data_IF_018623436024
#
_entry.id   IF_018623436024
#
_cell.length_a   1.000
_cell.length_b   1.000
_cell.length_c   1.000
_cell.angle_alpha   90.00
_cell.angle_beta   90.00
_cell.angle_gamma   90.00
#
_symmetry.space_group_name_H-M   'P 1'
#
loop_
_entity.id
_entity.type
_entity.pdbx_description
1 polymer ?
#
# COMPACT_ATOMS: atom_id res chain seq x y z
N UNK A 1 -9.64 22.99 -7.31
CA UNK A 1 -10.14 22.60 -6.01
C UNK A 1 -9.12 21.35 -5.63
N UNK A 2 -8.62 21.38 -4.88
CA UNK A 2 -7.11 20.30 -4.46
C UNK A 2 -8.02 18.95 -4.60
N UNK A 3 -7.03 18.18 -5.33
CA UNK A 3 -7.28 16.55 -4.87
C UNK A 3 -7.02 16.29 -3.49
N UNK A 4 -7.69 15.24 -3.18
CA UNK A 4 -7.08 14.24 -2.58
C UNK A 4 -5.69 13.72 -2.60
N UNK A 5 -4.50 14.05 -1.67
CA UNK A 5 -2.77 13.73 -1.61
C UNK A 5 -3.02 11.99 -1.23
N UNK A 6 -2.34 11.38 -1.84
CA UNK A 6 -2.56 9.45 -1.55
C UNK A 6 -0.89 9.15 -1.89
N UNK A 7 -1.16 8.53 -0.92
CA UNK A 7 0.41 7.13 -0.73
C UNK A 7 -0.08 5.97 -1.76
N UNK A 8 1.13 5.02 -2.34
CA UNK A 8 0.81 3.87 -2.84
C UNK A 8 1.66 3.44 -2.05
N UNK A 9 1.17 2.09 -1.70
CA UNK A 9 1.62 1.26 -1.27
C UNK A 9 2.14 -0.09 -1.65
N UNK A 10 3.44 -0.82 -1.84
CA UNK A 10 3.41 -1.86 -2.51
C UNK A 10 4.32 -2.91 -2.14
N UNK A 11 4.03 -4.05 -1.33
CA UNK A 11 4.71 -5.13 -1.04
C UNK A 11 4.42 -6.63 -1.26
N UNK A 12 5.65 -6.99 -1.80
CA UNK A 12 5.74 -8.32 -2.27
C UNK A 12 6.95 -9.13 -1.28
N UNK A 13 6.35 -10.25 -0.89
CA UNK A 13 7.21 -11.59 -0.22
C UNK A 13 8.54 -12.35 -0.61
N UNK A 14 9.46 -12.34 -0.25
CA UNK A 14 10.59 -13.24 -0.67
C UNK A 14 10.23 -14.52 -1.24
N UNK A 15 9.50 -14.52 -2.06
CA UNK A 15 9.34 -16.03 -2.52
C UNK A 15 10.09 -16.13 -4.25
N UNK A 16 10.44 -15.75 -4.84
CA UNK A 16 10.85 -15.74 -5.71
C UNK A 16 12.39 -14.77 -6.04
N UNK A 17 12.76 -14.84 -7.45
CA UNK A 17 13.98 -14.27 -7.47
C UNK A 17 13.50 -12.56 -7.51
N UNK A 18 14.57 -11.77 -7.45
CA UNK A 18 14.47 -10.24 -7.22
C UNK A 18 13.80 -9.50 -8.91
N UNK A 19 14.04 -10.13 -9.69
CA UNK A 19 13.66 -9.68 -10.73
C UNK A 19 12.45 -9.94 -11.26
N UNK A 20 11.70 -11.18 -10.26
CA UNK A 20 10.09 -11.66 -10.67
C UNK A 20 9.37 -10.84 -9.34
N UNK A 21 10.32 -10.63 -8.54
CA UNK A 21 9.58 -9.52 -7.20
C UNK A 21 9.64 -8.59 -7.83
N UNK A 22 10.50 -7.83 -8.22
CA UNK A 22 10.33 -6.45 -8.82
C UNK A 22 9.09 -6.13 -10.03
N UNK A 23 8.99 -6.89 -10.75
CA UNK A 23 8.23 -7.36 -11.76
C UNK A 23 6.65 -7.29 -11.22
N UNK A 24 5.91 -7.82 -10.26
CA UNK A 24 5.72 -8.38 -9.71
C UNK A 24 5.36 -6.98 -9.02
N UNK A 25 6.00 -6.28 -8.29
CA UNK A 25 5.89 -5.04 -7.83
C UNK A 25 5.12 -4.10 -8.86
N UNK A 26 5.93 -3.69 -9.54
CA UNK A 26 5.34 -2.79 -10.55
C UNK A 26 4.03 -3.12 -11.20
N UNK A 27 3.24 -4.48 -11.01
CA UNK A 27 2.15 -4.66 -11.27
C UNK A 27 1.12 -4.10 -10.59
N UNK A 28 1.35 -4.41 -9.43
CA UNK A 28 0.86 -3.84 -7.86
C UNK A 28 0.56 -2.53 -8.04
N UNK A 29 2.08 -1.21 -8.42
CA UNK A 29 2.15 -0.16 -8.57
C UNK A 29 1.09 0.75 -9.70
N UNK A 30 1.09 -0.16 -10.65
CA UNK A 30 0.67 0.29 -11.89
C UNK A 30 -0.80 -0.05 -11.55
N UNK A 31 -1.30 -1.10 -11.06
CA UNK A 31 -2.90 -1.14 -10.94
C UNK A 31 -3.17 -0.17 -9.76
N UNK A 32 -2.31 0.83 -8.73
CA UNK A 32 -2.86 1.61 -8.21
C UNK A 32 -2.70 3.12 -7.88
N UNK A 33 -1.90 2.94 -9.35
CA UNK A 33 -1.43 4.38 -10.23
C UNK A 33 -2.66 4.85 -10.77
N UNK A 34 -3.43 3.85 -11.56
CA UNK A 34 -5.49 3.58 -12.55
C UNK A 34 -6.52 3.54 -11.56
N UNK A 35 -5.83 3.08 -10.39
CA UNK A 35 -7.14 3.55 -9.25
C UNK A 35 -7.49 5.36 -8.75
N UNK A 36 -6.21 5.42 -8.28
CA UNK A 36 -5.74 6.80 -8.01
C UNK A 36 -6.43 7.63 -9.34
N UNK A 37 -6.15 7.59 -10.13
CA UNK A 37 -6.70 8.26 -11.41
C UNK A 37 -7.87 8.36 -11.36
N UNK A 38 -8.95 7.09 -11.39
CA UNK A 38 -9.82 6.85 -11.46
C UNK A 38 -10.68 7.62 -10.49
N UNK A 39 -10.00 7.61 -9.09
CA UNK A 39 -10.68 8.15 -8.26
C UNK A 39 -10.60 9.70 -8.14
N UNK A 40 -9.63 9.93 -8.66
CA UNK A 40 -9.21 11.97 -9.32
C UNK A 40 -7.88 12.21 -7.99
N UNK A 41 -7.53 11.21 -7.54
CA UNK A 41 -6.44 11.20 -6.66
C UNK A 41 -5.28 11.72 -7.29
N UNK A 42 -4.63 12.84 -6.29
CA UNK A 42 -3.20 13.23 -6.95
C UNK A 42 -2.25 11.87 -5.92
N UNK A 43 -1.66 10.87 -6.59
CA UNK A 43 -0.53 10.58 -6.31
C UNK A 43 0.89 11.29 -5.30
N UNK A 44 0.75 11.42 -4.29
CA UNK A 44 2.36 12.43 -3.64
C UNK A 44 3.19 11.37 -3.93
N UNK A 45 3.47 10.57 -3.47
CA UNK A 45 4.49 9.32 -3.18
C UNK A 45 4.06 7.50 -3.43
N UNK A 46 5.48 7.30 -3.82
CA UNK A 46 4.87 5.26 -3.80
C UNK A 46 6.21 5.07 -3.12
N UNK A 47 5.83 4.12 -2.28
CA UNK A 47 6.30 3.06 -1.24
C UNK A 47 6.66 1.83 -1.78
N UNK A 48 7.67 1.00 -1.95
CA UNK A 48 7.86 -0.32 -2.48
C UNK A 48 8.86 -0.95 -1.08
N UNK A 49 8.42 -1.82 -0.77
CA UNK A 49 9.11 -3.13 0.07
C UNK A 49 9.23 -4.24 -0.80
N UNK A 50 10.28 -4.48 -1.60
CA UNK A 50 9.99 -5.84 -2.15
C UNK A 50 11.16 -7.14 -1.35
N UNK A 51 10.41 -8.10 -1.13
CA UNK A 51 11.08 -8.89 -0.29
C UNK A 51 10.74 -8.68 0.85
N UNK A 52 10.18 -8.43 1.50
CA UNK A 52 9.77 -7.87 3.09
C UNK A 52 8.35 -9.09 3.37
N UNK A 53 8.13 -9.00 4.12
CA UNK A 53 7.27 -10.41 4.97
C UNK A 53 6.31 -9.15 5.59
N UNK A 54 4.89 -9.26 5.73
CA UNK A 54 4.02 -8.60 6.23
C UNK A 54 3.69 -8.54 7.47
N UNK A 55 4.66 -9.23 8.42
CA UNK A 55 4.71 -9.04 10.17
C UNK A 55 6.10 -8.20 10.21
N UNK A 56 6.98 -7.80 8.99
CA UNK A 56 8.12 -7.51 9.73
C UNK A 56 7.73 -5.97 9.57
N UNK A 57 7.43 -5.29 10.76
CA UNK A 57 7.08 -4.19 10.97
C UNK A 57 8.68 -2.91 10.73
N UNK A 58 9.83 -3.57 10.87
CA UNK A 58 10.93 -2.85 9.92
C UNK A 58 11.17 -2.35 8.58
N UNK A 59 9.82 -2.58 7.61
CA UNK A 59 10.23 -2.67 6.31
C UNK A 59 10.70 -0.70 6.21
N UNK A 60 11.53 -0.55 5.35
CA UNK A 60 12.03 0.54 5.19
C UNK A 60 11.03 1.09 4.45
N UNK A 61 10.18 0.91 3.46
CA UNK A 61 9.83 1.98 2.85
C UNK A 61 8.18 2.32 3.77
N UNK A 62 7.85 1.26 4.66
CA UNK A 62 7.36 1.26 5.84
C UNK A 62 7.03 2.46 6.57
N UNK A 63 8.06 2.23 6.73
CA UNK A 63 9.14 3.19 8.21
C UNK A 63 9.11 4.44 7.35
N UNK A 64 9.20 4.86 6.18
CA UNK A 64 9.44 5.84 5.95
C UNK A 64 7.79 6.66 4.98
N UNK A 65 7.27 5.88 5.12
CA UNK A 65 5.84 5.99 4.58
C UNK A 65 4.87 6.53 5.99
N UNK A 66 5.18 6.42 7.72
CA UNK A 66 5.10 6.40 8.11
C UNK A 66 5.54 7.74 8.61
N UNK A 67 6.70 8.16 8.23
CA UNK A 67 7.47 9.49 8.66
C UNK A 67 6.67 10.46 7.86
N UNK A 68 6.44 9.76 6.45
CA UNK A 68 5.55 10.68 5.57
C UNK A 68 4.71 11.71 5.78
N UNK A 69 3.80 10.62 6.21
CA UNK A 69 2.48 10.99 6.61
C UNK A 69 2.67 11.61 7.63
N UNK A 70 3.15 11.23 8.69
CA UNK A 70 3.33 12.72 9.67
C UNK A 70 3.97 13.92 9.40
N UNK A 71 4.45 14.51 8.79
CA UNK A 71 5.02 15.18 7.65
C UNK A 71 3.52 15.71 7.40
N UNK A 72 2.92 15.58 6.89
CA UNK A 72 1.46 15.77 5.97
C UNK A 72 1.63 15.75 4.42
N UNK A 73 2.45 14.58 4.01
CA UNK A 73 2.95 14.68 3.41
C UNK A 73 1.40 13.64 2.22
N UNK A 74 0.58 13.25 2.60
CA UNK A 74 -0.39 12.60 1.67
C UNK A 74 -1.63 12.44 3.25
N UNK A 75 -2.66 12.15 2.89
CA UNK A 75 -3.76 11.83 3.39
C UNK A 75 -4.61 10.60 3.47
N UNK A 76 -4.07 9.77 2.81
CA UNK A 76 -4.46 8.32 3.37
C UNK A 76 -3.39 7.24 1.74
N UNK A 77 -3.73 6.13 2.36
CA UNK A 77 -2.78 5.27 1.60
C UNK A 77 -3.57 4.49 0.85
N UNK A 78 -3.34 3.78 -0.23
CA UNK A 78 -3.57 2.87 -0.86
C UNK A 78 -3.17 2.10 -1.49
N UNK A 79 -3.60 0.70 -1.02
CA UNK A 79 -3.05 -0.51 -0.98
C UNK A 79 -3.81 -1.66 -1.93
N UNK A 80 -3.01 -2.82 -2.70
CA UNK A 80 -3.45 -3.86 -3.18
C UNK A 80 -5.23 -4.49 -2.48
N UNK A 81 -4.27 -5.02 -1.06
CA UNK A 81 -4.65 -5.23 -0.36
C UNK A 81 -4.17 -4.94 1.24
N UNK A 82 -5.58 -4.98 2.07
CA UNK A 82 -4.64 -4.46 3.71
C UNK A 82 -3.66 -5.38 4.29
N UNK A 83 -3.41 -6.58 3.90
CA UNK A 83 -2.34 -7.44 3.87
C UNK A 83 -1.09 -7.16 3.48
N UNK A 84 -1.01 -6.16 2.51
CA UNK A 84 0.06 -5.93 2.01
C UNK A 84 0.79 -5.00 2.96
N UNK A 85 0.23 -3.82 4.18
CA UNK A 85 0.24 -3.08 5.48
C UNK A 85 0.74 -4.28 6.39
N UNK A 86 0.16 -4.91 6.59
CA UNK A 86 0.53 -5.78 7.87
C UNK A 86 -0.38 -7.89 7.40
N UNK A 87 0.13 -8.31 7.52
CA UNK A 87 0.09 -10.03 7.33
C UNK A 87 -1.39 -10.33 8.34
N UNK A 88 -0.96 -10.14 9.87
CA UNK A 88 -1.44 -10.57 10.73
C UNK A 88 -2.44 -9.44 11.23
N UNK A 89 -2.70 -8.70 10.55
CA UNK A 89 -3.41 -7.77 11.09
C UNK A 89 -4.54 -7.07 11.80
N UNK A 90 -5.26 -6.94 12.23
CA UNK A 90 -6.18 -5.98 13.15
C UNK A 90 -5.70 -5.51 13.80
N UNK A 91 -5.15 -5.42 14.62
CA UNK A 91 -4.33 -4.91 15.63
C UNK A 91 -3.12 -3.93 14.56
N UNK A 92 -2.44 -4.43 14.20
CA UNK A 92 -1.23 -3.93 13.41
C UNK A 92 -2.46 -2.51 12.59
N UNK A 93 -3.39 -2.80 11.56
CA UNK A 93 -4.21 -2.11 11.15
C UNK A 93 -5.19 -1.20 11.91
N UNK A 94 -4.96 -1.70 13.11
CA UNK A 94 -6.25 -0.69 13.72
C UNK A 94 -5.66 0.59 14.13
N UNK A 95 -4.10 0.29 14.60
CA UNK A 95 -3.24 1.10 15.36
C UNK A 95 -2.23 2.25 14.26
N UNK A 96 -3.05 1.85 12.81
CA UNK A 96 -2.11 2.74 11.79
C UNK A 96 -2.80 4.37 12.12
N UNK A 97 -2.11 5.52 11.99
CA UNK A 97 -2.47 6.90 11.89
C UNK A 97 -3.17 7.14 10.64
N UNK A 98 -3.46 6.88 9.09
CA UNK A 98 -3.53 6.87 8.34
C UNK A 98 -4.94 5.78 7.61
N UNK A 99 -5.92 6.59 7.16
CA UNK A 99 -6.73 5.72 6.43
C UNK A 99 -6.12 4.95 5.24
N UNK A 100 -7.03 3.63 5.03
CA UNK A 100 -6.18 2.85 3.92
C UNK A 100 -7.82 2.47 3.23
N UNK A 101 -7.11 2.53 1.74
CA UNK A 101 -7.86 2.34 0.95
C UNK A 101 -7.85 1.19 -0.13
N UNK A 102 -8.32 -0.13 0.32
CA UNK A 102 -7.69 -0.97 -0.30
C UNK A 102 -8.84 -1.62 -1.92
N UNK A 103 -7.76 -1.84 -3.09
CA UNK A 103 -8.16 -1.01 -4.59
C UNK A 103 -8.81 -2.84 -4.89
N UNK A 104 -8.68 -4.20 -3.87
CA UNK A 104 -9.44 -5.24 -4.00
C UNK A 104 -10.96 -4.91 -3.16
N UNK A 105 -11.70 -4.85 -4.26
CA UNK A 105 -12.90 -4.21 -3.71
C UNK A 105 -13.51 -5.85 -2.53
N UNK A 106 -13.87 -4.92 -1.51
CA UNK A 106 -14.53 -5.87 -0.58
C UNK A 106 -15.71 -6.62 -0.95
N UNK A 107 -15.49 -6.70 -1.00
CA UNK A 107 -16.45 -7.28 -1.52
C UNK A 107 -16.16 -8.45 -2.44
N UNK A 108 -15.59 -7.86 -2.73
CA UNK A 108 -15.65 -8.71 -3.89
C UNK A 108 -14.85 -9.96 -3.32
N UNK A 109 -15.14 -9.80 -2.63
CA UNK A 109 -14.80 -9.75 -2.72
C UNK A 109 -14.52 -10.55 -1.86
N UNK A 110 -14.47 -10.32 -1.22
CA UNK A 110 -14.21 -10.26 -0.47
C UNK A 110 -14.51 -11.47 0.58
N UNK A 111 -14.97 -11.76 -0.06
CA UNK A 111 -15.12 -12.28 0.52
C UNK A 111 -15.44 -13.31 -0.14
N UNK A 112 -15.56 -13.36 -0.65
CA UNK A 112 -15.85 -13.55 -1.06
C UNK A 112 -14.75 -14.16 -0.55
N UNK A 113 -14.83 -14.16 -0.69
CA UNK A 113 -14.13 -14.74 -0.08
C UNK A 113 -14.11 -14.91 -0.30
#
# INVERSE_FOLDING_TARGET
>A
MDKIKVAIYCRISPFADEFTLTHLCGIQKAALMEKAAASNFEVAECYEDIGYTGDDSQRPALQRLLRDYASGKFSMVLVVSRDRLFYDGFKQLANLPFPILSARAKGSNEHEV
#
